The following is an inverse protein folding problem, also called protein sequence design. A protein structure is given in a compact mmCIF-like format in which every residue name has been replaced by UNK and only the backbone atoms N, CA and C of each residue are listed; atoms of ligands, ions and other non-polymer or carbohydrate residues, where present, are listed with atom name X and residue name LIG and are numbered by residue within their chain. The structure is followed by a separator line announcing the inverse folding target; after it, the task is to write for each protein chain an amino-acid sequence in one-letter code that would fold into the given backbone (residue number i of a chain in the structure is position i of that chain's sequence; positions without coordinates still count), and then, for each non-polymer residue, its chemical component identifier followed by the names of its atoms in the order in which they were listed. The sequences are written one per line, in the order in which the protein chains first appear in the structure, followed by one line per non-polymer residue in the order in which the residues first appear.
data_IF_331482849131
#
_entry.id   IF_331482849131
#
_cell.length_a   1.000
_cell.length_b   1.000
_cell.length_c   1.000
_cell.angle_alpha   90.00
_cell.angle_beta   90.00
_cell.angle_gamma   90.00
#
_symmetry.space_group_name_H-M   'P 1'
#
loop_
_entity.id
_entity.type
_entity.pdbx_description
1 polymer ?
#
# COMPACT_ATOMS: atom_id res chain seq x y z
N UNK A 1 -7.70 -10.87 1.59
CA UNK A 1 -7.22 -9.22 1.51
C UNK A 1 -6.55 -8.90 -0.22
N UNK A 2 -7.07 -7.45 -0.47
CA UNK A 2 -6.63 -6.97 -1.64
C UNK A 2 -5.31 -6.45 -1.76
N UNK A 3 -4.36 -6.53 -2.89
CA UNK A 3 -3.58 -6.07 -3.35
C UNK A 3 -3.72 -4.63 -4.01
N UNK A 4 -3.15 -3.61 -3.74
CA UNK A 4 -3.21 -2.48 -4.21
C UNK A 4 -2.01 -1.89 -4.57
N UNK A 5 -2.07 -1.53 -5.94
CA UNK A 5 -0.68 -0.82 -6.75
C UNK A 5 -0.93 1.11 -6.84
N UNK A 6 0.42 1.40 -6.74
CA UNK A 6 0.24 2.57 -6.62
C UNK A 6 0.31 3.50 -8.02
N UNK A 7 -0.73 4.16 -8.25
CA UNK A 7 -0.79 4.55 -9.78
C UNK A 7 0.36 5.67 -10.36
N UNK A 8 0.86 5.84 -9.24
CA UNK A 8 1.83 6.87 -9.88
C UNK A 8 3.37 6.08 -10.25
N UNK A 9 3.77 5.15 -9.40
CA UNK A 9 4.80 4.35 -9.72
C UNK A 9 4.73 2.94 -10.08
N UNK A 10 3.85 2.21 -9.85
CA UNK A 10 3.41 1.09 -10.09
C UNK A 10 3.90 0.00 -8.56
N UNK A 11 4.44 0.66 -8.27
CA UNK A 11 4.42 -0.22 -6.30
C UNK A 11 2.89 -0.98 -6.22
N UNK A 12 3.26 -2.35 -5.53
CA UNK A 12 2.25 -3.15 -5.30
C UNK A 12 2.32 -3.65 -3.70
N UNK A 13 1.17 -2.93 -2.74
CA UNK A 13 1.39 -3.12 -1.58
C UNK A 13 0.85 -4.98 -1.71
N UNK A 14 1.35 -5.75 -1.20
CA UNK A 14 0.40 -6.98 -1.07
C UNK A 14 0.57 -7.25 0.80
N UNK A 15 -0.82 -7.57 0.94
CA UNK A 15 -1.09 -7.25 2.77
C UNK A 15 -0.59 -9.02 3.06
N UNK A 16 -0.17 -9.85 2.31
CA UNK A 16 0.15 -10.83 2.61
C UNK A 16 1.21 -10.99 3.33
N UNK A 17 2.25 -10.40 2.48
CA UNK A 17 4.21 -10.12 2.53
C UNK A 17 4.01 -8.90 3.42
N UNK A 18 3.46 -7.76 3.47
CA UNK A 18 3.43 -6.65 4.31
C UNK A 18 4.41 -5.97 2.93
N UNK A 19 4.94 -4.67 3.74
CA UNK A 19 5.56 -3.97 3.35
C UNK A 19 6.09 -3.00 4.14
N UNK A 20 7.13 -1.99 3.89
CA UNK A 20 7.51 -0.82 4.76
C UNK A 20 6.34 0.22 5.54
N UNK A 21 6.62 -0.10 7.17
CA UNK A 21 5.47 0.25 8.18
C UNK A 21 4.24 -0.30 8.04
N UNK A 22 4.57 -1.65 7.51
CA UNK A 22 3.47 -2.26 7.35
C UNK A 22 3.54 -3.89 7.17
N UNK A 23 3.25 -4.26 8.62
CA UNK A 23 3.72 -5.67 9.39
C UNK A 23 2.62 -6.64 8.27
N UNK A 24 3.14 -7.86 7.91
CA UNK A 24 2.51 -8.54 7.37
C UNK A 24 1.22 -9.16 7.70
N UNK A 25 0.45 -9.56 6.82
CA UNK A 25 -1.13 -9.75 7.59
C UNK A 25 -1.91 -8.53 7.74
N UNK A 26 -1.53 -7.34 7.23
CA UNK A 26 -2.12 -5.88 7.56
C UNK A 26 -3.02 -5.65 6.07
N UNK A 27 -4.59 -5.33 6.32
CA UNK A 27 -4.71 -5.47 4.91
C UNK A 27 -4.97 -3.50 4.80
N UNK A 28 -5.00 -3.58 3.53
CA UNK A 28 -4.39 -2.05 2.97
C UNK A 28 -5.33 -0.94 4.03
N UNK A 29 -7.02 -1.01 4.15
CA UNK A 29 -7.88 -0.38 4.54
C UNK A 29 -7.50 -0.12 5.92
N UNK A 30 -6.73 -1.21 7.04
CA UNK A 30 -6.35 -1.24 8.53
C UNK A 30 -4.62 0.03 8.10
N UNK A 31 -4.18 0.42 7.21
CA UNK A 31 -3.36 1.05 7.27
C UNK A 31 -3.26 2.44 7.94
N UNK A 32 -2.02 3.30 8.42
CA UNK A 32 -2.61 4.11 9.00
C UNK A 32 -3.11 5.33 7.38
N UNK A 33 -4.30 6.42 7.70
CA UNK A 33 -3.95 7.68 6.55
C UNK A 33 -2.71 8.16 6.08
N UNK A 34 -1.89 8.78 6.86
CA UNK A 34 -1.04 9.12 6.33
C UNK A 34 0.31 8.35 5.99
N UNK A 35 0.19 6.94 5.67
CA UNK A 35 1.23 6.05 4.97
C UNK A 35 1.09 6.17 3.44
N UNK A 36 2.06 6.20 3.16
CA UNK A 36 2.73 6.32 2.28
C UNK A 36 3.39 5.34 1.10
N UNK A 37 3.33 5.87 -0.41
CA UNK A 37 4.03 4.80 -1.07
C UNK A 37 5.27 4.70 -0.19
N UNK A 38 6.08 3.80 -0.48
CA UNK A 38 7.02 3.35 -0.03
C UNK A 38 8.63 3.84 -0.86
N UNK A 39 8.36 3.94 -2.02
CA UNK A 39 8.92 4.17 -3.59
C UNK A 39 8.74 5.53 -3.78
N UNK A 40 7.44 6.00 -4.08
CA UNK A 40 7.69 7.39 -4.98
C UNK A 40 6.38 8.57 -3.46
N UNK A 41 5.82 8.38 -2.35
CA UNK A 41 5.59 8.64 -1.48
C UNK A 41 3.88 9.16 -1.88
N UNK A 42 3.53 8.46 -2.97
CA UNK A 42 2.47 9.00 -3.27
C UNK A 42 1.37 8.68 -2.03
N UNK A 43 0.25 9.04 -1.91
CA UNK A 43 -0.44 9.46 -0.98
C UNK A 43 -1.69 7.98 -0.82
N UNK A 44 -1.87 7.63 -0.03
CA UNK A 44 -2.58 6.61 0.29
C UNK A 44 -3.57 6.04 -0.58
N UNK A 45 -4.50 7.35 -1.02
CA UNK A 45 -5.82 7.71 -2.11
C UNK A 45 -5.43 7.64 -3.51
N UNK A 46 -4.20 7.40 -3.94
CA UNK A 46 -3.70 7.09 -5.15
C UNK A 46 -3.20 5.93 -5.58
N UNK A 47 -3.76 4.74 -4.52
CA UNK A 47 -3.46 3.44 -4.56
C UNK A 47 -4.44 2.94 -5.35
N UNK A 48 -4.99 1.72 -6.18
CA UNK A 48 -5.76 1.23 -6.96
C UNK A 48 -5.97 -0.47 -6.57
N UNK A 49 -7.18 -1.06 -6.55
CA UNK A 49 -6.90 -2.38 -6.56
C UNK A 49 -6.47 -3.22 -8.16
N UNK A 50 -5.67 -3.94 -7.35
CA UNK A 50 -5.10 -5.08 -8.75
C UNK A 50 -5.80 -5.61 -9.44
#
# INVERSE_FOLDING_TARGET
MQKMKCSICGHVYDPVIGDKDAPAGTDFQNLPQEWVCPVCLAAKKLFRPV
#
